data_IF_465352886238
#
_entry.id   IF_465352886238
#
_cell.length_a   1.000
_cell.length_b   1.000
_cell.length_c   1.000
_cell.angle_alpha   90.00
_cell.angle_beta   90.00
_cell.angle_gamma   90.00
#
_symmetry.space_group_name_H-M   'P 1'
#
loop_
_entity.id
_entity.type
_entity.pdbx_description
1 polymer ?
#
# COMPACT_ATOMS: atom_id res chain seq x y z
N UNK A 1 -29.87 -19.22 -18.36
CA UNK A 1 -28.37 -17.90 -17.98
C UNK A 1 -27.85 -18.42 -16.89
N UNK A 2 -26.70 -19.17 -16.24
CA UNK A 2 -26.63 -19.21 -15.10
C UNK A 2 -25.72 -17.89 -14.49
N UNK A 3 -26.43 -17.26 -13.74
CA UNK A 3 -26.01 -16.26 -13.66
C UNK A 3 -24.93 -16.53 -12.09
N UNK A 4 -24.03 -17.08 -12.45
CA UNK A 4 -22.82 -17.06 -11.12
C UNK A 4 -22.82 -15.46 -10.58
N UNK A 5 -23.38 -15.76 -9.48
CA UNK A 5 -23.33 -14.49 -8.46
C UNK A 5 -21.63 -14.37 -8.16
N UNK A 6 -21.10 -13.31 -8.78
CA UNK A 6 -19.70 -13.20 -8.94
C UNK A 6 -18.96 -12.09 -7.55
N UNK A 7 -19.94 -11.35 -7.20
CA UNK A 7 -19.92 -10.06 -6.70
C UNK A 7 -19.19 -10.11 -5.23
N UNK A 8 -18.68 -11.41 -4.89
CA UNK A 8 -17.88 -11.46 -3.74
C UNK A 8 -16.12 -11.11 -3.89
N UNK A 9 -15.28 -11.79 -4.83
CA UNK A 9 -13.94 -11.48 -5.16
C UNK A 9 -14.03 -9.88 -5.70
N UNK A 10 -14.61 -9.43 -6.19
CA UNK A 10 -15.13 -8.22 -6.77
C UNK A 10 -15.42 -6.87 -5.63
N UNK A 11 -16.27 -7.35 -4.70
CA UNK A 11 -16.17 -7.05 -3.64
C UNK A 11 -14.86 -6.80 -2.51
N UNK A 12 -14.38 -8.06 -2.47
CA UNK A 12 -13.29 -8.45 -1.60
C UNK A 12 -12.14 -7.19 -2.66
N UNK A 13 -12.04 -7.00 -3.77
CA UNK A 13 -11.18 -6.29 -4.25
C UNK A 13 -11.65 -4.84 -4.09
N UNK A 14 -12.66 -4.27 -4.15
CA UNK A 14 -12.73 -2.99 -3.85
C UNK A 14 -12.78 -2.54 -2.65
N UNK A 15 -13.17 -3.46 -1.74
CA UNK A 15 -12.86 -2.88 0.39
C UNK A 15 -10.94 -2.98 0.42
N UNK A 16 -10.20 -3.69 -0.21
CA UNK A 16 -9.02 -3.98 -0.63
C UNK A 16 -8.85 -2.73 -0.78
N UNK A 17 -8.94 -2.36 -2.07
CA UNK A 17 -8.68 -0.68 -2.62
C UNK A 17 -8.88 0.81 -1.54
N UNK A 18 -10.16 0.41 -0.99
CA UNK A 18 -10.26 1.19 -0.35
C UNK A 18 -9.53 1.53 1.00
N UNK A 19 -9.41 0.24 1.76
CA UNK A 19 -8.14 0.24 3.01
C UNK A 19 -6.74 0.79 2.25
N UNK A 20 -6.33 0.61 0.96
CA UNK A 20 -5.51 0.58 0.82
C UNK A 20 -5.35 2.48 0.20
N UNK A 21 -6.14 3.13 -0.39
CA UNK A 21 -6.62 4.75 -0.41
C UNK A 21 -6.48 5.10 1.31
N UNK A 22 -6.71 4.68 2.08
CA UNK A 22 -7.02 5.03 3.49
C UNK A 22 -5.57 5.16 4.34
N UNK A 23 -4.77 4.20 4.03
CA UNK A 23 -3.95 3.94 4.46
C UNK A 23 -2.47 5.27 3.39
N UNK A 24 -2.59 5.11 2.24
CA UNK A 24 -2.13 6.63 1.51
C UNK A 24 -2.31 7.50 2.12
N UNK A 25 -3.65 7.91 2.28
CA UNK A 25 -3.85 9.56 2.94
C UNK A 25 -3.08 9.26 4.38
N UNK A 26 -3.51 8.04 5.31
CA UNK A 26 -2.66 8.36 6.41
C UNK A 26 -1.49 8.39 6.40
N UNK A 27 -0.48 7.51 5.43
CA UNK A 27 0.79 8.32 5.23
C UNK A 27 1.10 9.46 5.01
N UNK A 28 0.35 10.43 4.16
CA UNK A 28 0.62 11.10 3.83
C UNK A 28 0.57 12.68 4.73
N UNK A 29 -0.50 12.06 5.65
CA UNK A 29 -0.50 12.75 7.39
C UNK A 29 0.72 12.53 7.70
N UNK A 30 1.14 11.56 7.93
CA UNK A 30 2.57 11.24 8.87
C UNK A 30 3.78 11.99 8.14
N UNK A 31 3.69 12.16 6.52
CA UNK A 31 4.74 12.73 5.96
C UNK A 31 4.38 14.26 6.61
N UNK A 32 3.53 14.97 6.99
CA UNK A 32 2.98 16.39 6.84
C UNK A 32 3.36 16.77 7.90
N UNK A 33 2.86 15.63 9.33
CA UNK A 33 3.16 15.81 10.44
C UNK A 33 4.46 15.91 10.79
N UNK A 34 5.38 15.19 10.16
CA UNK A 34 6.69 14.67 10.39
C UNK A 34 7.66 15.69 9.90
N UNK A 35 7.05 16.66 8.81
CA UNK A 35 7.10 17.96 8.03
C UNK A 35 7.47 18.62 9.18
N UNK A 36 5.76 19.10 10.06
CA UNK A 36 5.74 20.48 10.68
C UNK A 36 6.00 20.17 12.15
N UNK A 37 6.16 19.07 12.74
CA UNK A 37 6.65 18.54 14.20
C UNK A 37 8.23 18.92 14.41
N UNK A 38 9.05 18.86 13.36
CA UNK A 38 10.63 18.85 13.52
C UNK A 38 10.68 20.09 12.75
N UNK A 39 11.91 21.27 13.57
CA UNK A 39 12.51 21.75 12.59
C UNK A 39 13.56 21.59 11.36
N UNK A 40 13.88 19.97 11.74
CA UNK A 40 14.92 19.59 10.76
C UNK A 40 14.12 18.42 9.86
N UNK A 41 13.15 18.44 9.14
CA UNK A 41 13.38 17.46 8.64
C UNK A 41 12.89 18.32 6.73
N UNK A 42 13.85 18.39 6.19
CA UNK A 42 13.59 19.10 4.97
C UNK A 42 12.96 17.99 4.10
N UNK A 43 11.84 18.73 3.39
CA UNK A 43 11.64 18.30 1.96
C UNK A 43 12.51 17.34 1.50
N UNK A 44 13.15 17.61 1.54
CA UNK A 44 14.70 16.67 0.69
C UNK A 44 16.53 16.73 1.40
N UNK A 45 15.86 15.86 2.59
CA UNK A 45 17.29 15.30 3.57
C UNK A 45 18.40 15.35 2.39
N UNK A 46 19.73 15.43 3.31
CA UNK A 46 20.97 15.25 2.84
C UNK A 46 21.30 13.74 3.12
N UNK A 47 20.68 13.08 4.00
CA UNK A 47 20.62 11.68 4.10
C UNK A 47 19.26 10.45 4.29
N UNK A 48 19.19 9.82 3.71
CA UNK A 48 18.49 9.20 3.72
C UNK A 48 18.03 8.23 5.41
N UNK A 49 19.20 8.05 6.01
CA UNK A 49 18.62 7.86 7.30
C UNK A 49 18.33 8.91 8.30
N UNK A 50 18.02 10.47 7.98
CA UNK A 50 17.88 11.58 8.91
C UNK A 50 16.72 11.84 8.73
N UNK A 51 16.16 11.17 7.40
CA UNK A 51 14.65 11.49 7.00
C UNK A 51 13.73 10.35 7.90
N UNK A 52 13.27 10.83 8.65
CA UNK A 52 11.99 10.18 9.43
C UNK A 52 10.68 9.59 8.67
N UNK A 53 10.51 11.04 8.20
CA UNK A 53 9.34 10.21 6.76
C UNK A 53 9.81 9.39 5.87
N UNK A 54 10.96 9.16 5.34
CA UNK A 54 10.88 8.44 4.48
C UNK A 54 10.31 7.07 4.23
N UNK A 55 10.03 6.47 5.25
CA UNK A 55 9.70 5.00 5.52
C UNK A 55 7.85 5.22 4.99
N UNK A 56 7.31 6.34 5.02
CA UNK A 56 6.01 6.89 4.76
C UNK A 56 5.95 7.13 3.05
N UNK A 57 7.03 7.62 2.71
CA UNK A 57 7.06 8.07 1.42
C UNK A 57 7.16 6.28 0.64
N UNK A 58 7.97 5.51 1.15
CA UNK A 58 7.97 4.08 0.61
C UNK A 58 6.73 3.50 0.64
N UNK A 59 6.07 3.58 1.45
CA UNK A 59 4.46 2.78 2.02
C UNK A 59 3.78 3.35 1.10
N UNK A 60 3.61 4.93 0.63
CA UNK A 60 2.73 5.44 -0.73
C UNK A 60 2.75 4.56 -1.80
N UNK A 61 4.16 4.83 -1.89
CA UNK A 61 4.45 4.45 -3.58
C UNK A 61 3.76 2.76 -3.60
N UNK A 62 3.98 1.89 -2.70
CA UNK A 62 3.93 0.44 -2.19
C UNK A 62 2.37 0.17 -2.77
N UNK A 63 1.15 1.45 -1.84
CA UNK A 63 0.34 1.45 -1.76
C UNK A 63 -0.72 2.08 -3.17
N UNK A 64 -0.32 3.00 -3.52
CA UNK A 64 -0.26 2.73 -4.84
C UNK A 64 -0.13 2.09 -5.90
N UNK A 65 0.76 1.32 -5.89
CA UNK A 65 1.31 0.14 -6.85
C UNK A 65 0.08 -0.87 -6.77
N UNK A 66 -0.11 -1.33 -5.39
CA UNK A 66 -1.21 -1.57 -4.71
C UNK A 66 -2.69 -1.81 -5.23
N UNK A 67 -3.61 -0.47 -5.31
CA UNK A 67 -4.23 0.21 -5.82
C UNK A 67 -4.19 0.22 -7.58
N UNK A 68 -3.07 0.12 -8.42
CA UNK A 68 -2.95 -0.12 -9.39
C UNK A 68 -3.25 -1.39 -9.99
N UNK A 69 -2.81 -2.41 -9.34
CA UNK A 69 -2.60 -3.75 -9.91
C UNK A 69 -4.47 -4.13 -9.32
N UNK A 70 -4.94 -4.11 -8.74
CA UNK A 70 -6.67 -4.37 -8.21
C UNK A 70 -7.73 -3.74 -9.12
N UNK A 71 -6.93 -2.18 -9.37
CA UNK A 71 -7.77 -1.93 -10.85
C UNK A 71 -7.66 -2.79 -11.88
N UNK A 72 -6.41 -3.00 -12.55
CA UNK A 72 -6.06 -3.72 -13.88
C UNK A 72 -7.21 -5.07 -13.38
N UNK A 73 -6.87 -5.54 -12.24
CA UNK A 73 -7.78 -6.96 -11.81
C UNK A 73 -9.17 -6.65 -12.19
N UNK A 74 -10.26 -5.48 -11.37
CA UNK A 74 -11.20 -5.23 -11.61
C UNK A 74 -11.91 -5.15 -13.24
N UNK A 75 -10.94 -4.57 -14.04
CA UNK A 75 -11.44 -4.22 -15.66
C UNK A 75 -10.89 -5.51 -15.97
N UNK A 76 -10.41 -6.51 -15.87
CA UNK A 76 -9.72 -7.85 -16.09
C UNK A 76 -11.32 -8.99 -16.17
N UNK A 77 -11.91 -9.31 -17.38
CA UNK A 77 -12.91 -10.20 -17.43
C UNK A 77 -12.30 -11.68 -16.59
N UNK A 78 -11.31 -12.00 -16.22
CA UNK A 78 -10.32 -13.29 -16.06
C UNK A 78 -10.86 -13.15 -14.19
N UNK A 79 -11.53 -12.57 -13.50
CA UNK A 79 -11.48 -12.41 -12.21
C UNK A 79 -12.09 -13.66 -11.80
N UNK A 80 -13.16 -13.94 -12.60
CA UNK A 80 -14.16 -15.31 -12.78
C UNK A 80 -13.84 -16.59 -13.11
N UNK A 81 -12.12 -16.88 -13.69
CA UNK A 81 -11.68 -18.03 -13.78
C UNK A 81 -11.09 -18.01 -12.91
N UNK A 82 -10.35 -17.08 -11.71
CA UNK A 82 -8.94 -17.10 -10.81
C UNK A 82 -9.94 -16.80 -9.64
N UNK A 83 -10.68 -16.97 -9.58
CA UNK A 83 -11.55 -16.49 -7.45
C UNK A 83 -10.29 -16.32 -6.10
N UNK A 84 -9.32 -17.12 -6.76
CA UNK A 84 -8.16 -17.40 -5.83
C UNK A 84 -6.81 -16.23 -5.91
N UNK A 85 -7.09 -15.73 -6.92
CA UNK A 85 -5.97 -15.03 -7.59
C UNK A 85 -5.79 -13.42 -6.33
N UNK A 86 -7.49 -12.55 -5.86
CA UNK A 86 -7.32 -12.21 -5.27
C UNK A 86 -6.39 -12.23 -4.14
N UNK A 87 -7.11 -13.65 -3.20
CA UNK A 87 -6.64 -14.03 -2.06
C UNK A 87 -5.00 -14.35 -1.81
N UNK A 88 -4.45 -14.43 -2.92
CA UNK A 88 -3.11 -14.82 -3.84
C UNK A 88 -2.46 -13.21 -3.52
N UNK A 89 -2.89 -12.15 -3.77
CA UNK A 89 -2.67 -10.80 -4.02
C UNK A 89 -2.69 -10.84 -2.66
N UNK A 90 -3.47 -10.82 -1.02
CA UNK A 90 -3.80 -10.38 -0.21
C UNK A 90 -2.44 -10.77 0.66
N UNK A 91 -1.96 -12.20 0.36
CA UNK A 91 -1.04 -12.69 0.92
C UNK A 91 -0.02 -12.35 0.95
N UNK A 92 0.54 -11.81 -0.83
CA UNK A 92 1.68 -11.58 -1.08
C UNK A 92 1.98 -9.66 -0.68
N UNK A 93 0.47 -9.24 -0.46
CA UNK A 93 1.01 -7.93 -0.05
C UNK A 93 1.06 -8.08 1.28
N UNK A 94 0.92 -8.88 2.33
CA UNK A 94 1.34 -9.02 3.95
C UNK A 94 2.50 -8.87 3.92
N UNK A 95 3.10 -10.14 3.00
CA UNK A 95 4.06 -10.75 2.90
C UNK A 95 5.20 -9.32 2.60
N UNK A 96 4.91 -8.90 1.29
CA UNK A 96 5.74 -7.67 0.83
C UNK A 96 5.76 -6.69 2.13
N UNK A 97 4.50 -5.96 2.50
CA UNK A 97 4.67 -5.42 3.81
C UNK A 97 5.58 -5.69 4.82
N UNK A 98 5.64 -6.36 5.16
CA UNK A 98 6.92 -6.92 6.47
C UNK A 98 8.37 -6.93 5.89
N UNK A 99 8.51 -7.16 4.53
CA UNK A 99 9.78 -7.04 4.07
C UNK A 99 10.06 -6.20 3.98
N UNK A 100 9.49 -4.99 3.60
CA UNK A 100 9.72 -3.25 3.30
C UNK A 100 9.81 -3.01 4.79
N UNK A 101 8.68 -3.31 5.90
CA UNK A 101 8.97 -3.15 7.16
C UNK A 101 10.12 -3.18 7.71
N UNK A 102 10.61 -4.88 7.85
CA UNK A 102 12.12 -5.15 8.00
C UNK A 102 13.51 -4.45 7.04
N UNK A 103 13.46 -4.12 5.94
CA UNK A 103 14.30 -3.36 5.55
C UNK A 103 13.87 -2.00 6.17
N UNK A 104 13.36 -1.28 6.37
CA UNK A 104 12.78 -0.02 6.63
C UNK A 104 13.69 0.42 8.15
N UNK A 105 13.29 -0.64 8.97
CA UNK A 105 13.84 -0.48 10.28
C UNK A 105 15.18 -1.40 10.46
N UNK A 106 15.94 -1.50 9.69
CA UNK A 106 17.31 -2.03 9.26
C UNK A 106 18.26 -0.90 8.71
N UNK A 107 17.80 0.04 7.59
CA UNK A 107 18.14 1.43 7.17
C UNK A 107 17.62 2.23 8.26
N UNK A 108 16.71 2.55 8.87
CA UNK A 108 16.46 4.06 10.13
C UNK A 108 15.42 3.43 10.80
N UNK A 109 16.27 2.55 11.86
CA UNK A 109 15.50 1.80 13.39
C UNK A 109 14.44 2.40 13.92
N UNK A 110 14.10 3.99 13.93
CA UNK A 110 13.24 4.19 14.88
C UNK A 110 13.10 6.04 14.08
N UNK A 111 13.55 6.14 13.34
CA UNK A 111 13.84 7.98 13.24
C UNK A 111 15.27 8.40 13.56
#
# INVERSE_FOLDING_TARGET
>A
MKSSFNWFPEFVLRILAVLCLGFIVLNFWSVYKSYNSVEKNPLFPETLGSYTAFPHFIFILFYIYIVIIIWMYLRSTDIIKRWYKPILSVFFFEFFKMYIYGFLMWINPFG
#
